data_IF_063050198832
#
_entry.id   IF_063050198832
#
_cell.length_a   1.000
_cell.length_b   1.000
_cell.length_c   1.000
_cell.angle_alpha   90.00
_cell.angle_beta   90.00
_cell.angle_gamma   90.00
#
_symmetry.space_group_name_H-M   'P 1'
#
loop_
_entity.id
_entity.type
_entity.pdbx_description
1 polymer ?
#
# COMPACT_ATOMS: atom_id res chain seq x y z
N UNK A 1 14.14 -80.14 45.33
CA UNK A 1 14.00 -78.42 46.18
C UNK A 1 13.37 -77.91 44.60
N UNK A 2 12.22 -77.69 43.80
CA UNK A 2 12.42 -76.85 43.12
C UNK A 2 12.12 -75.07 43.28
N UNK A 3 12.33 -74.19 42.22
CA UNK A 3 12.51 -73.01 42.33
C UNK A 3 10.72 -72.25 41.73
N UNK A 4 10.71 -71.60 42.43
CA UNK A 4 9.27 -71.01 42.00
C UNK A 4 9.39 -69.66 41.05
N UNK A 5 8.77 -69.65 40.16
CA UNK A 5 8.84 -68.18 39.25
C UNK A 5 7.72 -67.98 39.32
N UNK A 6 7.80 -66.75 39.87
CA UNK A 6 7.35 -65.22 40.43
C UNK A 6 6.82 -64.45 38.99
N UNK A 7 5.90 -64.92 38.02
CA UNK A 7 4.55 -64.42 37.45
C UNK A 7 4.59 -62.72 37.55
N UNK A 8 5.08 -62.13 37.18
CA UNK A 8 4.54 -60.65 37.31
C UNK A 8 3.61 -60.19 36.32
N UNK A 9 2.56 -59.43 36.63
CA UNK A 9 1.67 -58.89 35.72
C UNK A 9 1.96 -57.82 34.71
N UNK A 10 2.01 -57.95 34.09
CA UNK A 10 2.15 -56.20 33.06
C UNK A 10 0.82 -55.42 32.89
N UNK A 11 1.11 -54.58 33.62
CA UNK A 11 -0.15 -53.68 33.28
C UNK A 11 0.19 -52.38 31.53
N UNK A 12 -0.61 -53.05 30.93
CA UNK A 12 -0.35 -51.99 29.84
C UNK A 12 -1.25 -50.95 29.93
N UNK A 13 -0.78 -50.11 30.34
CA UNK A 13 -1.15 -48.56 30.80
C UNK A 13 -2.20 -47.97 29.30
N UNK A 14 -3.10 -48.18 28.67
CA UNK A 14 -3.64 -47.57 27.70
C UNK A 14 -3.89 -46.03 27.50
N UNK A 15 -2.82 -44.90 27.08
CA UNK A 15 -3.45 -44.13 26.88
C UNK A 15 -4.13 -44.01 25.87
N UNK A 16 -5.43 -43.14 26.37
CA UNK A 16 -6.29 -42.68 25.16
C UNK A 16 -5.82 -41.46 25.10
N UNK A 17 -5.59 -41.10 23.96
CA UNK A 17 -5.13 -39.71 23.12
C UNK A 17 -6.66 -39.31 22.77
N UNK A 18 -7.02 -38.40 23.74
CA UNK A 18 -8.26 -37.53 23.17
C UNK A 18 -7.97 -36.67 21.92
N UNK A 19 -7.95 -37.15 20.95
CA UNK A 19 -8.43 -36.39 19.67
C UNK A 19 -9.17 -34.71 20.08
N UNK A 20 -8.61 -34.12 20.10
CA UNK A 20 -9.65 -32.83 20.44
C UNK A 20 -9.64 -32.75 19.12
N UNK A 21 -11.11 -32.29 18.37
CA UNK A 21 -11.01 -31.89 17.05
C UNK A 21 -10.14 -30.39 16.91
N UNK A 22 -9.24 -30.26 16.20
CA UNK A 22 -8.95 -29.28 15.75
C UNK A 22 -9.80 -28.67 15.29
N UNK A 23 -10.31 -27.35 16.03
CA UNK A 23 -11.67 -26.22 15.59
C UNK A 23 -10.69 -25.51 14.53
N UNK A 24 -10.77 -25.83 13.28
CA UNK A 24 -10.64 -25.40 12.23
C UNK A 24 -10.58 -23.71 12.09
N UNK A 25 -9.48 -22.80 12.15
CA UNK A 25 -9.36 -21.40 12.04
C UNK A 25 -10.47 -21.46 11.01
N UNK A 26 -11.53 -19.84 11.10
CA UNK A 26 -12.36 -19.39 10.25
C UNK A 26 -11.50 -18.97 8.84
N UNK A 27 -12.32 -19.52 7.88
CA UNK A 27 -11.19 -19.02 6.88
C UNK A 27 -12.33 -18.89 5.38
N UNK A 28 -11.68 -18.76 4.15
CA UNK A 28 -12.15 -18.57 3.02
C UNK A 28 -13.28 -20.21 2.91
N UNK A 29 -13.05 -21.13 3.46
CA UNK A 29 -14.35 -22.50 3.58
C UNK A 29 -15.48 -21.94 4.66
N UNK A 30 -15.35 -21.22 5.71
CA UNK A 30 -16.42 -20.87 6.64
C UNK A 30 -16.86 -19.38 6.24
N UNK A 31 -16.63 -18.98 5.04
CA UNK A 31 -16.80 -17.38 4.39
C UNK A 31 -16.54 -16.42 4.97
N UNK A 32 -15.58 -16.74 6.11
CA UNK A 32 -14.47 -15.84 7.22
C UNK A 32 -13.58 -15.76 6.85
N UNK A 33 -12.89 -14.88 5.08
CA UNK A 33 -11.94 -15.21 4.99
C UNK A 33 -11.21 -13.93 5.72
N UNK A 34 -9.42 -14.27 6.21
CA UNK A 34 -8.99 -12.47 6.53
C UNK A 34 -8.20 -12.06 5.70
N UNK A 35 -8.32 -10.24 5.62
CA UNK A 35 -7.48 -9.65 4.81
C UNK A 35 -6.83 -8.89 5.62
N UNK A 36 -5.57 -9.05 4.92
CA UNK A 36 -4.45 -8.10 5.50
C UNK A 36 -4.33 -7.05 4.76
N UNK A 37 -5.14 -5.70 5.67
CA UNK A 37 -5.30 -4.33 5.39
C UNK A 37 -3.74 -4.20 5.91
N UNK A 38 -3.56 -2.89 6.29
CA UNK A 38 -2.41 -1.95 6.87
C UNK A 38 -2.93 -1.09 8.42
N UNK A 39 -2.59 0.51 7.99
CA UNK A 39 -3.48 1.45 9.31
C UNK A 39 -4.95 1.63 8.51
N UNK A 40 -5.49 1.60 9.60
CA UNK A 40 -7.00 2.12 9.63
C UNK A 40 -7.56 2.95 8.34
N UNK A 41 -6.50 4.33 8.58
CA UNK A 41 -6.53 5.53 7.47
C UNK A 41 -6.23 5.78 6.56
N UNK A 42 -5.06 4.95 6.39
CA UNK A 42 -4.33 4.42 4.76
C UNK A 42 -5.07 4.13 3.61
N UNK A 43 -5.11 4.12 2.50
CA UNK A 43 -5.12 3.31 1.41
C UNK A 43 -5.39 1.76 1.25
N UNK A 44 -4.66 1.42 2.10
CA UNK A 44 -4.58 0.21 2.06
C UNK A 44 -5.76 -0.80 3.17
N UNK A 45 -6.01 0.39 4.85
CA UNK A 45 -7.15 0.01 5.03
C UNK A 45 -8.31 0.49 4.66
N UNK A 46 -8.71 1.43 4.22
CA UNK A 46 -9.64 1.97 3.48
C UNK A 46 -10.19 0.94 2.18
N UNK A 47 -9.30 0.35 1.37
CA UNK A 47 -9.58 -0.98 0.63
C UNK A 47 -10.19 -2.25 1.25
N UNK A 48 -9.42 -2.34 2.78
CA UNK A 48 -9.33 -3.33 3.41
C UNK A 48 -11.29 -3.47 3.37
N UNK A 49 -11.71 -2.16 3.85
CA UNK A 49 -13.04 -1.86 4.34
C UNK A 49 -14.04 -1.78 2.99
N UNK A 50 -13.52 -1.69 2.02
CA UNK A 50 -14.30 -1.81 0.39
C UNK A 50 -14.20 -3.29 0.11
N UNK A 51 -13.33 -4.17 0.58
CA UNK A 51 -13.51 -5.62 0.31
C UNK A 51 -14.39 -6.13 1.14
N UNK A 52 -14.18 -5.81 2.56
CA UNK A 52 -15.15 -6.51 2.88
C UNK A 52 -16.85 -6.15 2.92
N UNK A 53 -17.00 -4.73 2.55
CA UNK A 53 -18.27 -4.46 2.27
C UNK A 53 -18.73 -4.71 0.47
N UNK A 54 -17.93 -5.33 -0.12
CA UNK A 54 -18.36 -5.41 -1.54
C UNK A 54 -18.80 -7.26 -1.18
N UNK A 55 -17.75 -7.65 -0.52
CA UNK A 55 -17.92 -9.00 -0.45
C UNK A 55 -19.29 -9.76 0.49
N UNK A 56 -19.99 -8.90 0.89
CA UNK A 56 -21.15 -9.12 1.87
C UNK A 56 -22.22 -9.79 1.25
N UNK A 57 -21.97 -9.20 -0.17
CA UNK A 57 -23.94 -9.59 -0.94
C UNK A 57 -23.60 -11.26 -1.30
N UNK A 58 -22.39 -11.49 -1.74
CA UNK A 58 -21.99 -13.32 -1.94
C UNK A 58 -21.87 -14.06 -0.83
N UNK A 59 -21.82 -13.34 0.78
CA UNK A 59 -22.16 -14.28 2.09
C UNK A 59 -21.10 -14.45 2.06
N UNK A 60 -19.54 -13.46 2.05
CA UNK A 60 -18.31 -13.71 2.79
C UNK A 60 -18.46 -12.68 3.81
N UNK A 61 -18.08 -12.99 5.04
CA UNK A 61 -17.87 -11.96 6.64
C UNK A 61 -16.46 -11.76 6.28
N UNK A 62 -16.01 -10.66 5.55
CA UNK A 62 -14.26 -10.41 5.75
C UNK A 62 -13.65 -9.99 6.82
N UNK A 63 -12.84 -10.80 7.70
CA UNK A 63 -12.01 -10.18 8.98
C UNK A 63 -11.02 -9.47 8.36
N UNK A 64 -10.75 -8.27 8.96
CA UNK A 64 -9.68 -7.34 8.44
C UNK A 64 -8.85 -7.34 9.50
N UNK A 65 -7.49 -7.84 8.95
CA UNK A 65 -6.55 -7.53 9.61
C UNK A 65 -5.94 -5.93 9.63
N UNK A 66 -6.02 -4.91 10.98
CA UNK A 66 -5.41 -3.60 10.64
C UNK A 66 -4.13 -3.75 11.04
N UNK A 67 -3.30 -4.55 11.66
CA UNK A 67 -2.20 -4.44 11.96
C UNK A 67 -1.04 -5.29 10.98
N UNK A 68 -1.68 -6.06 9.98
CA UNK A 68 -0.91 -6.35 9.08
C UNK A 68 -0.20 -5.09 7.94
N UNK A 69 0.91 -4.47 9.00
CA UNK A 69 2.03 -3.70 7.86
C UNK A 69 1.62 -3.83 6.10
N UNK A 70 1.53 -3.04 5.20
CA UNK A 70 1.40 -3.06 3.67
C UNK A 70 2.42 -3.27 3.36
N UNK A 71 3.80 -3.08 3.84
CA UNK A 71 5.38 -3.35 3.40
C UNK A 71 5.22 -4.81 3.72
N UNK A 72 5.16 -5.82 4.89
CA UNK A 72 5.13 -6.72 5.77
C UNK A 72 4.04 -7.93 4.75
N UNK A 73 3.12 -7.18 4.56
CA UNK A 73 1.37 -7.95 4.25
C UNK A 73 2.05 -9.23 3.05
N UNK A 74 2.56 -9.09 1.78
CA UNK A 74 3.23 -10.26 0.84
C UNK A 74 3.62 -11.13 1.57
N UNK A 75 4.42 -11.04 2.55
CA UNK A 75 5.37 -12.31 3.19
C UNK A 75 4.37 -12.75 3.96
N UNK A 76 3.33 -11.99 5.07
CA UNK A 76 2.30 -12.60 5.77
C UNK A 76 1.03 -13.30 4.79
N UNK A 77 0.78 -12.79 3.39
CA UNK A 77 -0.17 -13.95 3.29
C UNK A 77 0.39 -15.01 2.27
N UNK A 78 1.82 -14.59 1.72
CA UNK A 78 2.48 -16.04 1.32
C UNK A 78 2.98 -16.53 2.29
N UNK A 79 3.01 -17.08 3.25
CA UNK A 79 3.51 -17.73 4.09
C UNK A 79 2.32 -17.85 5.21
N UNK A 80 0.72 -17.50 4.72
CA UNK A 80 -0.32 -17.78 5.50
C UNK A 80 0.03 -17.80 6.98
N UNK A 81 0.38 -16.72 7.19
CA UNK A 81 0.72 -16.53 8.43
C UNK A 81 -0.71 -15.98 9.62
N UNK A 82 -0.59 -16.25 10.94
CA UNK A 82 -1.60 -15.81 11.48
C UNK A 82 -1.09 -14.53 12.37
N UNK A 83 -1.91 -13.38 12.31
CA UNK A 83 -1.22 -12.15 12.86
C UNK A 83 -0.98 -11.88 14.07
N UNK A 84 0.11 -11.81 14.40
CA UNK A 84 0.33 -11.04 15.97
C UNK A 84 -0.65 -10.36 16.39
N UNK A 85 -0.80 -11.21 17.87
CA UNK A 85 -1.69 -10.34 18.92
C UNK A 85 -1.73 -8.15 18.72
N UNK A 86 -2.23 -7.89 18.11
CA UNK A 86 -2.20 -6.18 18.87
C UNK A 86 -1.76 -5.84 19.67
N UNK A 87 -0.81 -5.18 19.77
CA UNK A 87 -0.37 -4.24 20.78
C UNK A 87 -1.12 -2.56 21.17
N UNK A 88 -1.78 -2.13 21.68
CA UNK A 88 -1.86 -0.80 21.34
C UNK A 88 -1.07 0.21 21.47
N UNK A 89 -0.46 1.10 20.33
CA UNK A 89 0.41 1.88 20.89
C UNK A 89 0.06 3.26 21.66
N UNK A 90 0.57 3.32 22.98
CA UNK A 90 0.06 4.28 23.88
C UNK A 90 0.09 5.51 22.92
N UNK A 91 1.12 6.07 22.04
CA UNK A 91 0.86 7.07 21.64
C UNK A 91 -0.45 7.63 20.40
N UNK A 92 -1.07 6.27 19.89
CA UNK A 92 -2.33 6.38 18.86
C UNK A 92 -3.65 6.46 19.87
N UNK A 93 -3.95 7.36 19.38
CA UNK A 93 -5.42 7.78 20.15
C UNK A 93 -6.74 6.89 19.90
N UNK A 94 -7.53 5.96 21.06
CA UNK A 94 -7.50 4.91 20.78
C UNK A 94 -9.04 4.91 19.58
N UNK A 95 -9.64 5.85 19.37
CA UNK A 95 -10.58 6.37 17.93
C UNK A 95 -9.51 5.44 16.97
N UNK A 96 -8.87 6.15 16.79
CA UNK A 96 -7.74 5.91 15.59
C UNK A 96 -7.09 4.49 15.41
N UNK A 97 -7.19 4.12 17.01
CA UNK A 97 -6.16 2.30 17.21
C UNK A 97 -7.28 1.42 16.16
N UNK A 98 -6.37 0.66 15.57
CA UNK A 98 -6.83 -0.41 14.69
C UNK A 98 -7.45 -1.82 16.03
N UNK A 99 -8.29 -2.18 15.90
CA UNK A 99 -9.05 -3.18 16.30
C UNK A 99 -9.27 -4.43 15.61
N UNK A 100 -8.36 -5.77 15.48
CA UNK A 100 -8.62 -6.63 14.80
C UNK A 100 -9.78 -7.25 15.95
N UNK A 101 -10.59 -7.99 15.16
CA UNK A 101 -11.51 -9.22 15.74
C UNK A 101 -10.35 -10.03 16.95
N UNK A 102 -11.00 -10.69 18.00
CA UNK A 102 -9.91 -11.93 18.73
C UNK A 102 -10.28 -12.82 17.75
N UNK A 103 -9.39 -13.52 17.92
CA UNK A 103 -8.89 -14.95 17.00
C UNK A 103 -8.78 -14.96 15.37
N UNK A 104 -8.18 -13.75 15.45
CA UNK A 104 -8.47 -14.06 13.74
C UNK A 104 -7.48 -15.04 13.16
N UNK A 105 -7.57 -15.68 12.50
CA UNK A 105 -7.26 -16.76 11.54
C UNK A 105 -5.93 -16.40 10.63
N UNK A 106 -5.45 -17.36 9.76
CA UNK A 106 -4.55 -16.86 8.64
C UNK A 106 -4.57 -16.31 7.93
N UNK A 107 -3.93 -14.91 7.53
CA UNK A 107 -4.33 -14.70 6.34
C UNK A 107 -4.44 -15.13 4.94
N UNK A 108 -5.91 -14.53 4.65
CA UNK A 108 -6.15 -15.13 3.08
C UNK A 108 -5.54 -14.69 1.65
N UNK A 109 -6.05 -13.45 2.03
CA UNK A 109 -5.33 -12.23 0.65
C UNK A 109 -5.29 -10.72 1.54
N UNK A 110 -4.80 -9.86 0.91
CA UNK A 110 -4.59 -8.51 1.71
C UNK A 110 -4.58 -7.65 0.35
N UNK A 111 -4.17 -6.45 0.80
CA UNK A 111 -3.75 -4.90 0.18
C UNK A 111 -2.76 -4.76 0.33
N UNK A 112 -1.60 -4.11 -0.89
CA UNK A 112 -0.13 -3.34 -0.50
C UNK A 112 -0.47 -2.54 -1.80
N UNK A 113 1.18 -1.84 -1.60
CA UNK A 113 1.45 -1.19 -3.02
C UNK A 113 2.01 -2.34 -4.13
N UNK A 114 1.38 -2.15 -5.27
CA UNK A 114 2.18 -3.02 -6.20
C UNK A 114 3.38 -3.10 -6.59
N UNK A 115 4.21 -2.54 -6.15
CA UNK A 115 6.08 -2.20 -5.86
C UNK A 115 6.25 -3.38 -5.24
N UNK A 116 5.63 -3.46 -3.57
CA UNK A 116 5.69 -4.33 -2.42
C UNK A 116 5.21 -5.85 -3.20
N UNK A 117 4.58 -5.84 -3.82
CA UNK A 117 4.18 -7.18 -4.02
C UNK A 117 5.03 -7.64 -5.18
N UNK A 118 5.52 -6.97 -6.72
CA UNK A 118 6.49 -7.11 -6.91
C UNK A 118 7.99 -7.08 -6.22
N UNK A 119 8.38 -6.84 -5.22
CA UNK A 119 9.50 -7.37 -4.59
C UNK A 119 9.42 -8.20 -4.14
N UNK A 120 8.41 -8.83 -3.15
CA UNK A 120 8.23 -10.01 -2.47
C UNK A 120 8.39 -10.76 -3.64
N UNK A 121 7.37 -10.65 -4.85
CA UNK A 121 7.42 -11.85 -5.82
C UNK A 121 8.57 -12.54 -6.55
N UNK A 122 9.76 -11.23 -6.98
CA UNK A 122 11.21 -11.22 -6.78
C UNK A 122 11.94 -11.69 -6.19
N UNK A 123 11.95 -11.22 -4.97
CA UNK A 123 13.17 -11.16 -3.76
C UNK A 123 14.07 -10.11 -4.30
N UNK A 124 13.32 -8.96 -4.46
CA UNK A 124 13.70 -7.87 -4.57
C UNK A 124 13.46 -6.31 -3.80
N UNK A 125 14.25 -5.53 -4.09
CA UNK A 125 14.00 -4.11 -3.06
C UNK A 125 14.08 -4.12 -1.34
N UNK A 126 12.79 -4.00 -0.77
CA UNK A 126 12.93 -4.43 0.78
C UNK A 126 13.27 -6.04 1.08
N UNK A 127 12.80 -6.38 0.31
CA UNK A 127 12.87 -8.31 0.34
C UNK A 127 13.99 -8.78 -0.53
N UNK A 128 15.02 -8.04 -0.70
CA UNK A 128 16.69 -8.46 -1.36
C UNK A 128 17.08 -9.37 -0.83
N UNK A 129 16.57 -9.36 0.80
CA UNK A 129 17.26 -10.44 1.66
C UNK A 129 16.55 -11.87 1.75
N UNK A 130 15.54 -12.02 1.30
CA UNK A 130 14.67 -12.62 1.41
C UNK A 130 14.25 -13.82 0.06
N UNK A 131 14.01 -15.16 0.62
CA UNK A 131 13.76 -15.73 -0.82
C UNK A 131 12.65 -15.13 -1.78
N UNK A 132 13.15 -15.27 -2.87
CA UNK A 132 11.25 -15.44 -3.64
C UNK A 132 10.19 -15.67 -3.41
N UNK A 133 8.77 -15.21 -3.45
CA UNK A 133 7.23 -15.46 -3.09
C UNK A 133 6.65 -16.06 -4.49
N UNK A 134 7.21 -16.93 -5.27
CA UNK A 134 6.25 -17.11 -6.46
C UNK A 134 4.69 -17.55 -6.56
N UNK A 135 4.57 -17.78 -5.23
CA UNK A 135 3.09 -18.16 -5.01
C UNK A 135 1.68 -17.00 -4.60
N UNK A 136 2.86 -15.77 -5.29
CA UNK A 136 1.74 -14.34 -5.10
C UNK A 136 1.30 -14.56 -6.40
N UNK A 137 0.16 -14.03 -5.88
CA UNK A 137 -1.20 -14.05 -7.49
C UNK A 137 -1.65 -12.67 -7.38
N UNK A 138 -2.06 -11.76 -8.40
CA UNK A 138 -2.73 -10.42 -8.54
C UNK A 138 -4.51 -11.10 -8.64
N UNK A 139 -5.06 -10.22 -7.72
CA UNK A 139 -6.54 -10.27 -7.92
C UNK A 139 -6.97 -9.62 -8.79
N UNK A 140 -6.85 -7.81 -8.30
CA UNK A 140 -7.22 -6.45 -8.93
C UNK A 140 -5.88 -5.83 -8.51
N UNK A 141 -6.05 -4.47 -9.69
CA UNK A 141 -4.88 -3.33 -9.38
C UNK A 141 -6.02 -2.27 -9.71
N UNK A 142 -5.97 -1.84 -8.34
CA UNK A 142 -7.00 -0.41 -8.13
C UNK A 142 -5.98 0.44 -8.33
N UNK A 143 -6.08 1.51 -9.06
CA UNK A 143 -5.30 2.41 -9.52
C UNK A 143 -5.31 3.76 -8.62
N UNK A 144 -4.36 3.66 -7.79
CA UNK A 144 -4.09 4.78 -6.82
C UNK A 144 -2.69 5.84 -7.00
N UNK A 145 -2.66 6.76 -8.28
CA UNK A 145 -2.12 7.12 -8.61
C UNK A 145 -1.07 8.42 -7.08
N UNK A 146 0.08 7.80 -7.13
CA UNK A 146 0.82 9.20 -6.38
C UNK A 146 1.82 9.70 -7.14
N UNK A 147 1.79 10.76 -7.29
CA UNK A 147 2.55 11.63 -8.56
C UNK A 147 3.73 12.35 -7.29
N UNK A 148 4.90 12.11 -8.03
CA UNK A 148 5.83 13.26 -7.13
C UNK A 148 5.98 14.54 -7.78
N UNK A 149 5.64 15.30 -7.39
CA UNK A 149 5.38 16.93 -7.18
C UNK A 149 6.31 17.81 -6.36
N UNK A 150 6.45 19.00 -7.46
CA UNK A 150 7.23 20.01 -7.06
C UNK A 150 6.76 21.34 -7.27
N UNK A 151 6.49 21.94 -6.46
CA UNK A 151 6.37 23.45 -6.68
C UNK A 151 6.53 24.47 -5.74
N UNK A 152 6.87 25.65 -6.65
CA UNK A 152 7.10 26.74 -5.75
C UNK A 152 5.90 28.04 -5.30
N UNK A 153 6.28 29.12 -4.30
CA UNK A 153 5.01 29.77 -4.55
C UNK A 153 5.49 30.78 -5.94
N UNK A 154 4.33 30.98 -6.45
CA UNK A 154 4.36 31.76 -7.58
C UNK A 154 5.09 33.58 -6.69
N UNK A 155 5.12 34.13 -5.70
CA UNK A 155 5.74 35.31 -5.42
C UNK A 155 7.00 34.89 -4.96
N UNK A 156 7.87 33.95 -4.93
CA UNK A 156 9.38 33.71 -4.52
C UNK A 156 9.94 33.91 -6.12
N UNK A 157 9.02 33.34 -7.06
CA UNK A 157 9.85 33.54 -8.37
C UNK A 157 11.12 32.32 -8.73
N UNK A 158 11.05 31.40 -8.32
CA UNK A 158 11.82 29.95 -8.16
C UNK A 158 10.94 29.11 -8.84
N UNK A 159 11.92 29.12 -10.45
CA UNK A 159 11.79 28.12 -11.70
C UNK A 159 12.29 26.86 -11.24
N UNK A 160 13.57 26.57 -10.87
CA UNK A 160 14.80 25.75 -10.81
C UNK A 160 15.12 25.82 -9.59
N UNK A 161 15.48 24.30 -9.04
CA UNK A 161 15.67 23.84 -7.61
C UNK A 161 17.20 24.18 -7.68
N UNK A 162 17.85 24.51 -8.41
CA UNK A 162 19.09 24.67 -8.81
C UNK A 162 19.91 26.09 -8.07
N UNK A 163 18.69 26.82 -8.79
CA UNK A 163 18.64 28.31 -7.79
C UNK A 163 18.83 28.45 -6.28
N UNK A 164 18.54 27.79 -5.63
CA UNK A 164 18.54 27.48 -4.57
C UNK A 164 20.12 27.61 -4.16
N UNK A 165 20.80 26.23 -4.69
CA UNK A 165 22.82 26.35 -4.04
C UNK A 165 22.88 27.40 -4.56
N UNK A 166 22.70 28.18 -6.04
CA UNK A 166 23.59 28.85 -6.70
C UNK A 166 23.60 30.23 -6.03
N UNK A 167 22.19 31.06 -4.98
CA UNK A 167 21.96 31.88 -4.83
C UNK A 167 22.42 31.75 -3.20
N UNK A 168 22.35 30.50 -2.72
CA UNK A 168 22.69 30.36 -1.18
C UNK A 168 20.97 30.93 -0.56
N UNK A 169 20.25 30.72 -1.09
CA UNK A 169 18.69 31.08 -0.47
C UNK A 169 18.22 30.62 0.60
N UNK A 170 17.88 31.04 1.47
CA UNK A 170 17.16 30.74 3.00
C UNK A 170 15.83 29.74 2.54
N UNK A 171 15.43 29.46 1.38
CA UNK A 171 14.28 28.40 1.82
C UNK A 171 13.69 27.68 2.26
N UNK A 172 12.57 27.70 2.56
CA UNK A 172 11.73 26.94 3.70
C UNK A 172 11.04 25.83 3.01
N UNK A 173 11.65 24.43 3.06
CA UNK A 173 11.12 23.24 2.14
C UNK A 173 9.88 22.49 2.93
N UNK A 174 8.58 22.21 2.30
CA UNK A 174 7.84 21.30 2.57
C UNK A 174 8.01 20.41 2.29
N UNK A 175 7.85 19.38 2.68
CA UNK A 175 7.90 17.73 2.58
C UNK A 175 6.90 17.66 2.58
N UNK A 176 5.85 17.24 1.32
CA UNK A 176 4.60 16.61 1.34
C UNK A 176 4.69 15.03 1.16
N UNK A 177 4.27 14.30 1.78
CA UNK A 177 3.61 12.72 2.04
C UNK A 177 5.13 12.12 2.24
N UNK A 178 5.46 10.86 1.77
CA UNK A 178 6.41 9.84 2.70
C UNK A 178 7.79 10.75 1.82
N UNK A 179 8.28 11.16 2.56
CA UNK A 179 9.69 11.77 2.37
C UNK A 179 11.38 11.35 2.05
N UNK A 180 10.80 10.22 1.63
CA UNK A 180 12.09 9.70 0.71
C UNK A 180 12.00 10.31 -0.93
N UNK A 181 11.16 10.72 -1.56
CA UNK A 181 11.74 11.69 -2.50
C UNK A 181 11.85 12.28 -2.62
N UNK A 182 11.49 13.30 -1.34
CA UNK A 182 11.91 15.00 -1.10
C UNK A 182 13.66 14.92 -0.96
N UNK A 183 14.41 13.96 -0.51
CA UNK A 183 15.75 13.83 -0.09
C UNK A 183 16.28 13.14 -1.66
N UNK A 184 15.74 12.49 -2.11
CA UNK A 184 16.54 12.31 -3.44
C UNK A 184 16.05 13.16 -4.34
N UNK A 185 15.27 14.20 -4.75
CA UNK A 185 15.18 15.49 -5.59
C UNK A 185 16.30 16.11 -4.76
N UNK A 186 16.19 16.41 -3.71
CA UNK A 186 17.26 17.34 -2.78
C UNK A 186 18.87 17.39 -3.30
N UNK A 187 18.71 15.88 -3.36
CA UNK A 187 20.34 15.68 -3.40
C UNK A 187 20.56 15.74 -5.18
N UNK A 188 20.16 14.97 -6.08
CA UNK A 188 20.07 15.84 -7.46
C UNK A 188 20.71 17.62 -7.79
N UNK A 189 20.27 18.22 -6.85
CA UNK A 189 20.43 19.15 -7.20
C UNK A 189 21.79 19.58 -5.95
N UNK A 190 22.06 19.06 -5.62
CA UNK A 190 23.42 19.23 -4.78
C UNK A 190 22.97 19.62 -3.12
N UNK A 191 21.31 19.93 -3.03
CA UNK A 191 20.72 19.84 -1.35
C UNK A 191 21.18 19.23 -0.16
N UNK A 192 20.71 19.15 0.45
CA UNK A 192 20.67 18.64 1.85
C UNK A 192 19.86 19.79 2.97
N UNK A 193 18.99 18.87 3.66
CA UNK A 193 18.59 19.35 4.84
C UNK A 193 19.36 20.38 5.50
N UNK A 194 20.85 19.86 5.90
CA UNK A 194 21.87 20.54 7.00
C UNK A 194 22.45 21.51 6.25
N UNK A 195 22.03 21.36 4.39
CA UNK A 195 22.79 22.93 3.65
C UNK A 195 21.60 23.75 3.63
N UNK A 196 20.40 23.46 3.53
CA UNK A 196 19.43 24.24 3.58
C UNK A 196 19.09 24.94 4.80
N UNK A 197 19.55 24.41 6.10
CA UNK A 197 19.13 24.69 7.19
C UNK A 197 20.77 25.57 7.42
N UNK A 198 21.83 25.44 7.16
CA UNK A 198 23.09 26.26 7.29
C UNK A 198 22.68 26.80 6.60
N UNK A 199 22.17 27.80 5.23
CA UNK A 199 21.70 28.87 4.60
C UNK A 199 21.00 29.65 5.71
N UNK A 200 20.19 29.20 6.52
CA UNK A 200 19.53 30.13 7.55
C UNK A 200 18.38 29.83 7.06
N UNK A 201 17.81 28.16 6.12
CA UNK A 201 16.58 28.04 5.64
C UNK A 201 15.48 27.40 6.59
N UNK A 202 15.38 26.02 5.84
CA UNK A 202 14.57 24.97 6.68
C UNK A 202 13.60 24.17 6.35
N UNK A 203 13.85 23.00 6.71
CA UNK A 203 13.04 21.52 5.94
C UNK A 203 12.12 20.96 6.98
N UNK A 204 10.60 20.78 6.43
CA UNK A 204 9.55 20.62 7.34
C UNK A 204 8.32 19.45 6.90
N UNK A 205 7.63 19.43 7.51
CA UNK A 205 6.14 18.69 7.65
C UNK A 205 4.96 19.20 8.72
N UNK A 206 5.25 19.98 9.60
CA UNK A 206 4.48 20.59 10.75
C UNK A 206 3.20 21.34 9.89
N UNK A 207 2.12 21.76 10.80
CA UNK A 207 1.33 22.73 10.13
C UNK A 207 1.76 23.91 9.77
N UNK A 208 3.01 24.02 10.78
CA UNK A 208 3.67 25.73 10.47
C UNK A 208 3.82 26.18 9.19
N UNK A 209 5.08 24.67 8.81
CA UNK A 209 5.66 24.60 7.38
C UNK A 209 4.65 24.66 6.44
N UNK A 210 3.38 24.36 6.67
CA UNK A 210 2.17 24.70 5.52
C UNK A 210 1.94 25.66 5.38
N UNK A 211 1.49 26.91 6.25
CA UNK A 211 1.51 27.92 5.97
C UNK A 211 2.72 28.79 5.54
N UNK A 212 4.26 28.33 5.86
CA UNK A 212 5.19 29.33 5.58
C UNK A 212 6.36 28.88 4.61
N UNK A 213 5.78 27.72 3.86
CA UNK A 213 6.67 27.30 3.03
C UNK A 213 7.10 28.56 1.57
N UNK A 214 8.31 27.77 0.96
CA UNK A 214 8.87 28.80 0.52
C UNK A 214 8.31 27.82 -1.23
N UNK A 215 8.87 26.05 -1.04
CA UNK A 215 8.95 25.15 -1.90
C UNK A 215 7.83 24.27 -1.64
N UNK A 216 7.36 22.95 -1.91
CA UNK A 216 6.50 22.19 -1.60
C UNK A 216 7.35 21.08 -2.14
N UNK A 217 7.95 19.99 -1.92
CA UNK A 217 8.22 18.46 -2.62
C UNK A 217 7.65 17.16 -1.87
N UNK A 218 7.17 16.13 -2.70
CA UNK A 218 6.99 15.39 -2.74
C UNK A 218 5.40 14.76 -2.98
N UNK A 219 5.05 13.60 -2.59
CA UNK A 219 3.88 12.50 -3.26
C UNK A 219 2.62 13.45 -3.31
N UNK A 220 2.14 13.76 -4.39
CA UNK A 220 0.49 13.55 -4.11
C UNK A 220 -0.41 12.57 -5.05
N UNK A 221 -1.41 12.86 -4.76
CA UNK A 221 -2.45 12.21 -5.78
C UNK A 221 -3.89 12.91 -5.04
N UNK A 222 -4.67 12.70 -6.05
CA UNK A 222 -5.80 13.32 -5.78
C UNK A 222 -6.83 12.97 -4.81
N UNK A 223 -6.92 11.78 -4.72
CA UNK A 223 -7.73 11.19 -4.35
C UNK A 223 -7.94 9.59 -2.75
N UNK A 224 -6.77 10.14 -1.99
CA UNK A 224 -6.54 9.20 -0.47
C UNK A 224 -7.23 9.95 0.50
N UNK A 225 -7.73 8.70 1.63
CA UNK A 225 -7.88 9.35 2.69
C UNK A 225 -7.09 9.67 3.26
N UNK A 226 -5.59 9.24 3.51
CA UNK A 226 -4.29 9.79 4.07
C UNK A 226 -4.39 11.33 3.82
N UNK A 227 -4.25 11.62 4.97
CA UNK A 227 -4.41 13.53 5.47
C UNK A 227 -2.73 13.98 4.59
N UNK A 228 -1.95 12.93 4.94
CA UNK A 228 0.03 14.07 4.75
C UNK A 228 -0.61 14.00 2.30
N UNK A 229 -1.30 12.86 1.99
CA UNK A 229 -1.66 13.33 0.50
C UNK A 229 -2.50 14.37 0.15
N UNK A 230 -3.32 14.77 1.26
CA UNK A 230 -4.64 16.21 0.98
C UNK A 230 -3.59 17.55 1.30
N UNK A 231 -2.33 17.59 1.18
CA UNK A 231 -1.59 18.68 1.40
C UNK A 231 -1.79 18.94 0.52
N UNK A 232 -1.32 18.43 -0.65
CA UNK A 232 -1.34 19.26 -2.14
C UNK A 232 -2.51 19.91 -2.47
N UNK A 233 -3.83 19.08 -1.89
CA UNK A 233 -5.02 20.23 -2.56
C UNK A 233 -5.16 21.16 -1.47
N UNK A 234 -5.20 21.04 0.13
CA UNK A 234 -4.93 22.36 0.65
C UNK A 234 -4.15 23.44 0.50
N UNK A 235 -3.15 23.55 -0.42
CA UNK A 235 -1.63 23.92 -0.42
C UNK A 235 -1.93 24.95 -1.88
N UNK A 236 -2.55 24.16 -3.14
CA UNK A 236 -2.60 24.84 -4.24
C UNK A 236 -4.41 25.37 -4.08
N UNK A 237 -4.92 25.26 -3.61
CA UNK A 237 -6.21 26.17 -3.31
C UNK A 237 -5.49 27.45 -2.53
N UNK A 238 -5.04 27.41 -1.85
CA UNK A 238 -4.37 28.78 -0.37
C UNK A 238 -3.63 29.37 -1.32
N UNK A 239 -2.67 28.84 -1.56
CA UNK A 239 -1.24 29.64 -2.35
C UNK A 239 -1.45 29.59 -4.11
N UNK A 240 -0.60 30.36 -4.67
CA UNK A 240 -0.69 30.40 -6.39
C UNK A 240 0.67 29.33 -5.86
N UNK A 241 0.85 28.51 -6.95
CA UNK A 241 1.66 27.80 -6.77
C UNK A 241 2.37 27.16 -8.45
N UNK A 242 3.27 27.39 -8.83
CA UNK A 242 4.16 27.19 -9.81
C UNK A 242 4.99 26.13 -9.65
N UNK A 243 4.19 24.94 -10.44
CA UNK A 243 5.03 23.68 -10.70
C UNK A 243 6.12 23.75 -11.37
N UNK A 244 7.44 23.23 -10.54
CA UNK A 244 8.53 22.77 -11.17
C UNK A 244 8.52 21.52 -11.85
N UNK A 245 9.03 21.53 -13.17
CA UNK A 245 9.58 20.30 -13.90
C UNK A 245 10.70 19.16 -13.45
N UNK A 246 10.77 18.48 -13.31
CA UNK A 246 12.09 17.93 -12.97
C UNK A 246 12.60 17.30 -14.24
N UNK A 247 14.72 17.31 -14.10
CA UNK A 247 15.06 17.13 -15.29
C UNK A 247 14.77 15.31 -15.57
N UNK A 248 15.03 15.11 -16.90
CA UNK A 248 15.05 13.78 -17.28
C UNK A 248 15.99 12.70 -16.77
N UNK A 249 16.54 12.95 -16.69
CA UNK A 249 17.33 12.58 -15.91
C UNK A 249 17.82 11.90 -14.38
N UNK A 250 17.02 12.55 -13.85
CA UNK A 250 16.52 12.82 -12.82
C UNK A 250 15.06 11.34 -12.32
N UNK A 251 14.34 11.60 -13.37
CA UNK A 251 13.03 11.42 -13.68
C UNK A 251 13.01 9.27 -14.06
N UNK A 252 14.31 9.48 -14.53
CA UNK A 252 14.59 8.18 -15.33
C UNK A 252 15.77 7.55 -14.06
N UNK A 253 16.58 8.43 -13.52
CA UNK A 253 16.90 7.59 -11.56
C UNK A 253 15.82 7.14 -10.93
N UNK A 254 14.81 7.82 -10.54
CA UNK A 254 13.59 7.37 -9.63
C UNK A 254 12.78 6.45 -10.38
N UNK A 255 12.67 6.37 -11.76
CA UNK A 255 11.58 5.41 -12.35
C UNK A 255 12.98 4.20 -11.80
N UNK A 256 14.03 3.93 -11.92
CA UNK A 256 14.70 3.20 -11.86
C UNK A 256 15.28 1.98 -10.90
N UNK A 257 14.14 2.66 -9.65
CA UNK A 257 14.51 2.21 -8.53
C UNK A 257 13.77 1.08 -8.30
N UNK A 258 12.31 0.97 -9.55
CA UNK A 258 11.43 0.34 -9.33
C UNK A 258 10.11 0.54 -8.22
N UNK A 259 10.77 1.79 -7.33
CA UNK A 259 9.40 1.83 -6.89
C UNK A 259 8.39 2.79 -7.14
N UNK A 260 8.69 3.08 -8.65
CA UNK A 260 8.11 4.04 -9.45
C UNK A 260 8.21 4.21 -11.26
N UNK A 261 7.09 4.23 -12.04
CA UNK A 261 7.06 4.32 -13.11
C UNK A 261 6.97 5.71 -13.49
N UNK A 262 7.37 6.22 -14.94
CA UNK A 262 7.40 7.21 -15.95
C UNK A 262 5.98 7.54 -15.80
N UNK A 263 5.25 8.45 -15.65
CA UNK A 263 4.02 8.85 -15.76
C UNK A 263 4.58 10.59 -15.86
N UNK A 264 2.75 10.35 -16.02
CA UNK A 264 2.71 12.39 -16.13
C UNK A 264 1.49 13.12 -15.58
N UNK A 265 1.22 14.04 -14.84
CA UNK A 265 0.56 14.88 -13.58
C UNK A 265 -0.12 15.29 -14.66
N UNK A 266 -1.79 14.91 -14.20
CA UNK A 266 -3.01 15.33 -15.57
C UNK A 266 -2.95 16.92 -15.38
N UNK A 267 -3.19 17.73 -16.55
CA UNK A 267 -3.67 19.09 -16.36
C UNK A 267 -4.88 19.14 -15.38
N UNK A 268 -4.91 20.48 -14.75
CA UNK A 268 -5.81 20.21 -13.71
C UNK A 268 -6.15 19.21 -12.64
N UNK A 269 -5.13 18.69 -12.29
CA UNK A 269 -5.47 17.75 -11.03
C UNK A 269 -5.30 18.28 -9.45
N UNK A 270 -4.16 19.87 -10.20
CA UNK A 270 -4.27 20.96 -9.01
C UNK A 270 -4.47 21.84 -9.30
N UNK A 271 -4.86 22.92 -8.42
CA UNK A 271 -4.86 24.51 -9.24
C UNK A 271 -3.50 24.90 -9.40
N UNK A 272 -3.11 25.74 -10.67
CA UNK A 272 -1.59 25.77 -10.91
C UNK A 272 -0.94 24.62 -12.32
N UNK A 273 -1.92 23.61 -12.26
CA UNK A 273 -1.07 22.62 -12.95
C UNK A 273 -1.71 22.63 -14.52
N UNK A 274 -1.72 23.93 -15.53
CA UNK A 274 -1.97 24.09 -16.89
C UNK A 274 -2.49 23.22 -17.92
N UNK A 275 -0.84 22.11 -17.56
CA UNK A 275 -0.43 21.51 -18.72
C UNK A 275 -0.30 19.88 -18.25
N UNK A 276 0.09 18.97 -18.63
CA UNK A 276 0.41 17.87 -18.56
C UNK A 276 1.71 18.32 -17.94
N UNK A 277 2.44 17.44 -16.62
CA UNK A 277 3.67 17.50 -16.11
C UNK A 277 4.42 15.90 -16.40
N UNK A 278 5.61 16.15 -17.24
CA UNK A 278 6.20 15.13 -16.73
C UNK A 278 6.87 14.36 -15.01
N UNK A 279 6.91 13.00 -14.85
CA UNK A 279 7.30 12.61 -13.55
C UNK A 279 7.45 11.40 -13.51
N UNK A 280 7.58 10.74 -12.55
CA UNK A 280 7.24 9.81 -11.82
C UNK A 280 6.31 9.58 -11.38
N UNK A 281 5.35 8.01 -11.19
CA UNK A 281 4.06 7.65 -10.38
C UNK A 281 3.80 6.58 -9.61
N UNK A 282 3.46 6.39 -8.75
CA UNK A 282 3.42 5.19 -8.10
C UNK A 282 2.20 4.58 -8.26
N UNK A 283 2.02 3.57 -9.14
CA UNK A 283 0.64 2.89 -9.29
C UNK A 283 0.36 2.19 -8.57
N UNK A 284 -0.75 2.28 -8.17
CA UNK A 284 -1.41 0.91 -7.37
C UNK A 284 -1.47 0.33 -6.35
N UNK A 285 -2.43 0.33 -5.64
CA UNK A 285 -2.92 -0.68 -4.46
C UNK A 285 -3.98 -1.32 -5.22
N UNK A 286 -3.27 -2.61 -4.71
CA UNK A 286 -3.40 -4.37 -5.54
C UNK A 286 -4.16 -4.88 -4.21
N UNK A 287 -5.08 -5.84 -4.76
CA UNK A 287 -5.57 -6.74 -3.76
C UNK A 287 -4.80 -8.15 -4.37
N UNK A 288 -3.88 -8.76 -3.81
CA UNK A 288 -3.57 -10.01 -4.01
C UNK A 288 -4.00 -11.32 -2.96
N UNK A 289 -3.13 -12.51 -3.41
CA UNK A 289 -3.48 -13.88 -2.45
C UNK A 289 -2.75 -14.19 -3.30
N UNK A 290 -2.68 -15.89 -2.47
CA UNK A 290 -1.70 -17.26 -2.78
C UNK A 290 -2.46 -18.06 -4.09
N UNK A 291 -1.90 -18.85 -4.48
CA UNK A 291 -2.23 -19.96 -5.77
C UNK A 291 -2.95 -20.67 -5.88
N UNK A 292 -2.99 -21.04 -3.91
CA UNK A 292 -3.49 -22.32 -3.79
C UNK A 292 -4.88 -21.57 -3.21
N UNK A 293 -5.06 -20.50 -3.17
CA UNK A 293 -6.75 -19.47 -3.10
C UNK A 293 -7.55 -20.27 -3.70
N UNK A 294 -8.46 -20.68 -3.71
CA UNK A 294 -9.92 -21.01 -4.44
C UNK A 294 -10.44 -20.05 -5.56
N UNK A 295 -9.79 -20.29 -7.10
CA UNK A 295 -10.41 -19.71 -8.23
C UNK A 295 -11.83 -19.04 -8.06
N UNK A 296 -12.98 -19.97 -7.43
CA UNK A 296 -14.40 -19.23 -7.59
C UNK A 296 -14.31 -18.45 -6.32
N UNK A 297 -13.33 -18.45 -5.26
CA UNK A 297 -12.90 -17.03 -4.42
C UNK A 297 -12.40 -15.91 -4.62
N UNK A 298 -11.32 -16.08 -5.59
CA UNK A 298 -10.76 -14.83 -6.27
C UNK A 298 -11.62 -14.52 -7.24
N UNK A 299 -12.58 -15.12 -8.15
CA UNK A 299 -13.49 -14.84 -9.39
C UNK A 299 -14.11 -13.81 -8.38
N UNK A 300 -15.03 -14.62 -7.42
CA UNK A 300 -16.18 -13.29 -6.60
C UNK A 300 -15.22 -12.16 -5.60
N UNK A 301 -13.97 -12.20 -5.73
CA UNK A 301 -13.63 -10.90 -5.36
C UNK A 301 -13.37 -10.41 -6.01
N UNK A 302 -12.74 -10.20 -7.53
CA UNK A 302 -12.52 -9.49 -8.48
C UNK A 302 -13.71 -8.98 -9.02
N UNK A 303 -14.93 -9.58 -9.21
CA UNK A 303 -16.53 -9.84 -9.48
C UNK A 303 -17.14 -8.21 -8.36
N UNK A 304 -16.97 -8.81 -7.08
CA UNK A 304 -17.35 -7.65 -6.15
C UNK A 304 -16.63 -6.57 -6.42
N UNK A 305 -15.62 -6.02 -6.52
CA UNK A 305 -14.93 -5.13 -6.69
C UNK A 305 -15.17 -4.41 -8.00
N UNK A 306 -15.54 -4.74 -8.88
CA UNK A 306 -16.50 -4.30 -10.71
C UNK A 306 -17.62 -4.18 -10.13
N UNK A 307 -18.06 -4.46 -9.53
CA UNK A 307 -19.67 -4.45 -9.32
C UNK A 307 -20.09 -3.37 -8.44
N UNK A 308 -19.05 -3.67 -7.32
CA UNK A 308 -19.36 -2.39 -6.29
C UNK A 308 -18.04 -1.70 -6.31
N UNK A 309 -17.91 -0.83 -7.38
CA UNK A 309 -16.62 -0.27 -7.77
C UNK A 309 -17.53 1.39 -7.27
N UNK A 310 -18.42 1.85 -6.82
CA UNK A 310 -18.93 3.39 -6.09
C UNK A 310 -18.04 3.08 -5.07
N UNK A 311 -17.66 1.88 -4.15
CA UNK A 311 -17.85 2.08 -2.84
C UNK A 311 -16.21 2.34 -2.74
N UNK A 312 -15.43 2.47 -3.76
CA UNK A 312 -14.29 3.07 -3.66
C UNK A 312 -14.37 4.84 -3.40
N UNK A 313 -15.02 5.56 -4.06
CA UNK A 313 -15.58 6.39 -4.20
C UNK A 313 -16.01 7.13 -2.44
N UNK A 314 -16.60 6.10 -1.91
CA UNK A 314 -16.40 6.44 -0.20
C UNK A 314 -15.36 6.30 0.52
N UNK A 315 -14.58 5.71 0.10
CA UNK A 315 -12.83 6.20 0.34
C UNK A 315 -12.47 7.12 -0.39
N UNK A 316 -12.39 8.05 -0.57
CA UNK A 316 -12.05 8.85 -1.72
C UNK A 316 -11.17 8.28 -2.98
N UNK A 317 -11.21 6.86 -3.01
CA UNK A 317 -10.16 5.94 -4.47
C UNK A 317 -11.62 7.02 -5.78
N UNK A 318 -11.88 7.69 -5.30
CA UNK A 318 -12.56 8.34 -7.30
C UNK A 318 -12.13 7.78 -8.48
N UNK A 319 -12.57 7.03 -9.15
CA UNK A 319 -11.64 7.03 -10.76
C UNK A 319 -10.69 5.77 -10.89
N UNK A 320 -10.51 5.08 -9.68
CA UNK A 320 -9.12 4.33 -9.49
C UNK A 320 -9.66 3.08 -9.58
N UNK A 321 -10.71 2.61 -10.36
CA UNK A 321 -11.53 1.30 -11.28
C UNK A 321 -11.16 1.14 -12.60
N UNK A 322 -9.67 0.72 -13.31
CA UNK A 322 -10.29 0.97 -14.50
C UNK A 322 -10.07 -0.09 -15.14
N UNK A 323 -11.26 -0.57 -16.22
CA UNK A 323 -11.34 -1.91 -16.65
C UNK A 323 -9.74 -2.35 -17.55
N UNK A 324 -9.53 -0.89 -18.00
CA UNK A 324 -8.54 -1.53 -19.05
C UNK A 324 -6.85 -2.45 -18.15
N UNK A 325 -7.07 -1.79 -16.50
CA UNK A 325 -5.44 -1.81 -16.23
C UNK A 325 -5.92 -2.84 -14.91
N UNK A 326 -7.53 -3.04 -14.43
CA UNK A 326 -7.54 -3.88 -13.28
C UNK A 326 -7.00 -5.20 -12.90
N UNK A 327 -6.78 -5.76 -14.42
CA UNK A 327 -6.23 -7.29 -14.28
C UNK A 327 -4.34 -6.88 -14.68
N UNK A 328 -3.33 -5.75 -14.51
CA UNK A 328 -2.51 -5.89 -14.93
C UNK A 328 -1.96 -5.84 -13.33
N UNK A 329 -0.62 -7.41 -13.62
CA UNK A 329 -0.04 -7.22 -12.52
C UNK A 329 1.67 -7.23 -12.25
N UNK A 330 2.08 -6.48 -13.92
CA UNK A 330 2.96 -5.87 -14.62
C UNK A 330 3.56 -7.50 -14.30
N UNK A 331 4.56 -7.93 -13.51
CA UNK A 331 5.19 -9.41 -13.32
C UNK A 331 4.42 -10.20 -12.79
N UNK A 332 3.57 -9.56 -11.78
CA UNK A 332 2.56 -10.89 -10.71
C UNK A 332 1.63 -11.45 -11.38
N UNK A 333 1.59 -12.28 -11.79
CA UNK A 333 0.89 -13.43 -12.65
C UNK A 333 -0.55 -13.07 -11.87
N UNK A 334 -2.11 -13.22 -12.97
CA UNK A 334 -3.41 -12.60 -12.24
C UNK A 334 -3.89 -14.37 -11.21
N UNK A 335 -4.65 -13.88 -10.58
CA UNK A 335 -4.97 -15.50 -9.83
C UNK A 335 -6.10 -16.10 -10.88
N UNK A 336 -6.13 -17.42 -11.25
CA UNK A 336 -6.97 -18.06 -12.48
C UNK A 336 -8.35 -17.51 -12.49
N UNK A 337 -8.48 -17.77 -11.30
CA UNK A 337 -10.44 -17.18 -11.01
C UNK A 337 -10.36 -15.63 -11.18
N UNK A 338 -9.84 -14.51 -10.97
CA UNK A 338 -9.55 -13.04 -11.40
C UNK A 338 -9.70 -13.06 -12.98
N UNK A 339 -8.48 -13.62 -13.44
CA UNK A 339 -8.20 -13.58 -14.82
C UNK A 339 -9.39 -14.62 -15.81
N UNK A 340 -10.46 -15.67 -15.04
CA UNK A 340 -11.17 -16.01 -15.45
C UNK A 340 -12.76 -14.58 -15.66
N UNK A 341 -12.81 -14.17 -14.54
CA UNK A 341 -14.03 -13.08 -14.45
C UNK A 341 -13.31 -11.67 -15.95
N UNK A 342 -12.00 -11.71 -15.51
CA UNK A 342 -11.97 -10.38 -16.57
C UNK A 342 -11.89 -10.88 -18.05
N UNK A 343 -12.00 -12.11 -18.52
CA UNK A 343 -12.03 -12.79 -20.00
C UNK A 343 -13.68 -12.97 -20.18
N UNK A 344 -14.28 -13.29 -18.73
CA UNK A 344 -15.68 -13.32 -19.17
C UNK A 344 -16.22 -11.71 -19.48
N UNK A 345 -15.62 -10.82 -18.43
CA UNK A 345 -16.24 -9.55 -19.28
C UNK A 345 -16.00 -8.51 -20.56
N UNK A 346 -14.81 -9.28 -20.88
CA UNK A 346 -13.99 -8.56 -21.99
C UNK A 346 -12.89 -7.62 -21.46
N UNK A 347 -12.48 -7.71 -20.47
CA UNK A 347 -11.48 -6.54 -19.71
C UNK A 347 -10.02 -7.06 -20.20
N UNK A 348 -10.16 -8.38 -20.06
CA UNK A 348 -8.69 -9.07 -20.60
C UNK A 348 -9.13 -10.07 -21.98
N UNK A 349 -8.21 -9.65 -22.91
CA UNK A 349 -8.11 -10.36 -24.30
C UNK A 349 -7.31 -11.80 -23.80
#
# INVERSE_FOLDING_TARGET
MPRRRSLLPYLITALLAATFPATGQPGIGDKKPVFGGACRLCPWGAMAEVVQTAMKPYGYDVQICYNCNAADAPRIVSEARTPPPYRPDPAVPEILAPRNAPGLGSIDFGATAIQFLRDAYRGTGIYAKEQPRPNLRLIANIQDPSYVLVAAKAETGITDLSQIRQKRWPVRILTAGIGRDSSRILAHFGLSRETIEAAGGHVGNTPDDREKFDIAIGGGGGMTTAPEWSIWTAISQKFDLDFIELPEDLLAELARRGEQERGTIPAGLYRGIARPIPTVVRTGTVVYGRDDMPDDFAYVVAKALDEQQQLLQWRHLNFSYNVHTVWNGYEVPLHPGAARYYKETGYLK
#
